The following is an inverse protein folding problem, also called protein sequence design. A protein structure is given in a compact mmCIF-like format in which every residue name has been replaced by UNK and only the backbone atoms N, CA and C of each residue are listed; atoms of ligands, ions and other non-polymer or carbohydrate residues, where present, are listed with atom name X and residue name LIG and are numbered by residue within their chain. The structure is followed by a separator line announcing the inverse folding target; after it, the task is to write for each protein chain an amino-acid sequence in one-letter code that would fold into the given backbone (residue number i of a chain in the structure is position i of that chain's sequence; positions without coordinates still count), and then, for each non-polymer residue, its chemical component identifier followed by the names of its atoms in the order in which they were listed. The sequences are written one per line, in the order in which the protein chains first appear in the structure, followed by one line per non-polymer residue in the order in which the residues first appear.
data_IF_250395246365
#
_entry.id   IF_250395246365
#
_cell.length_a   1.000
_cell.length_b   1.000
_cell.length_c   1.000
_cell.angle_alpha   90.00
_cell.angle_beta   90.00
_cell.angle_gamma   90.00
#
_symmetry.space_group_name_H-M   'P 1'
#
loop_
_entity.id
_entity.type
_entity.pdbx_description
1 polymer ?
#
# COMPACT_ATOMS: atom_id res chain seq x y z
N UNK A 1 23.06 29.99 -72.24
CA UNK A 1 23.79 29.14 -73.76
C UNK A 1 25.07 28.73 -73.34
N UNK A 2 25.01 27.21 -73.48
CA UNK A 2 25.52 26.61 -74.61
C UNK A 2 26.71 26.38 -73.90
N UNK A 3 28.04 25.08 -73.72
CA UNK A 3 28.34 23.84 -74.26
C UNK A 3 29.52 23.80 -75.19
N UNK A 4 30.61 22.49 -75.31
CA UNK A 4 31.03 22.24 -75.65
C UNK A 4 32.50 22.86 -76.13
N UNK A 5 33.13 22.41 -76.65
CA UNK A 5 34.82 20.76 -76.07
C UNK A 5 35.69 20.72 -76.94
N UNK A 6 36.88 20.44 -76.45
CA UNK A 6 38.00 19.47 -77.17
C UNK A 6 38.73 20.31 -78.09
N UNK A 7 39.97 20.12 -78.51
CA UNK A 7 40.87 19.69 -79.30
C UNK A 7 42.05 19.88 -79.07
N UNK A 8 43.19 18.97 -78.72
CA UNK A 8 44.31 18.65 -79.10
C UNK A 8 45.99 19.56 -78.92
N UNK A 9 46.83 18.32 -78.42
CA UNK A 9 48.28 18.69 -78.01
C UNK A 9 49.01 19.16 -79.28
N UNK A 10 50.49 19.16 -79.26
CA UNK A 10 51.14 17.98 -78.88
C UNK A 10 52.55 18.30 -78.18
N UNK A 11 53.24 17.29 -77.52
CA UNK A 11 54.30 17.29 -76.72
C UNK A 11 55.58 17.04 -77.43
N UNK A 12 56.89 18.17 -76.32
CA UNK A 12 58.43 17.47 -76.45
C UNK A 12 58.82 18.29 -75.43
N UNK A 13 59.43 17.45 -74.48
CA UNK A 13 60.29 16.07 -73.63
C UNK A 13 60.74 16.23 -72.44
N UNK A 14 60.65 15.44 -71.98
CA UNK A 14 62.24 14.83 -70.77
C UNK A 14 61.42 14.50 -69.86
N UNK A 15 61.53 12.81 -69.25
CA UNK A 15 60.95 12.24 -68.41
C UNK A 15 61.58 12.11 -67.21
N UNK A 16 61.23 11.58 -66.48
CA UNK A 16 61.67 11.74 -65.10
C UNK A 16 60.37 10.29 -64.57
N UNK A 17 60.88 9.35 -64.02
CA UNK A 17 60.12 8.29 -63.80
C UNK A 17 58.73 8.52 -62.47
N UNK A 18 57.86 8.69 -62.85
CA UNK A 18 56.44 8.58 -62.21
C UNK A 18 56.28 7.27 -61.20
N UNK A 19 56.72 8.43 -59.64
CA UNK A 19 56.52 6.92 -58.58
C UNK A 19 55.03 7.56 -58.40
N UNK A 20 54.17 5.93 -58.13
CA UNK A 20 52.81 6.07 -58.08
C UNK A 20 53.11 6.67 -56.43
N UNK A 21 52.46 8.10 -56.21
CA UNK A 21 51.95 8.46 -54.87
C UNK A 21 50.52 7.74 -54.31
N UNK A 22 50.67 6.42 -53.76
CA UNK A 22 49.60 6.00 -53.40
C UNK A 22 49.12 7.06 -52.40
N UNK A 23 48.02 7.24 -52.65
CA UNK A 23 47.32 8.38 -51.60
C UNK A 23 48.19 8.01 -49.90
N UNK A 24 47.88 8.74 -49.56
CA UNK A 24 48.47 8.44 -47.51
C UNK A 24 47.56 7.74 -47.03
N UNK A 25 48.16 6.77 -46.46
CA UNK A 25 46.92 5.57 -45.95
C UNK A 25 46.70 6.51 -44.89
N UNK A 26 45.38 6.52 -44.50
CA UNK A 26 44.28 6.98 -43.69
C UNK A 26 45.32 6.58 -42.03
N UNK A 27 45.00 7.53 -41.01
CA UNK A 27 45.61 7.19 -39.84
C UNK A 27 45.57 6.44 -38.69
N UNK A 28 44.28 5.74 -39.57
CA UNK A 28 43.29 4.45 -39.01
C UNK A 28 44.16 3.12 -39.15
N UNK A 29 45.11 3.26 -39.98
CA UNK A 29 45.94 1.95 -40.10
C UNK A 29 46.33 1.46 -39.01
N UNK A 30 45.95 0.75 -38.14
CA UNK A 30 46.97 -0.10 -37.15
C UNK A 30 47.94 -0.71 -37.43
N UNK A 31 48.96 0.18 -36.80
CA UNK A 31 50.17 -0.65 -36.70
C UNK A 31 50.41 -1.71 -36.00
N UNK A 32 50.36 -3.16 -36.85
CA UNK A 32 50.46 -4.24 -36.67
C UNK A 32 51.67 -4.80 -35.91
N UNK A 33 51.69 -4.80 -34.72
CA UNK A 33 52.89 -4.98 -34.12
C UNK A 33 52.79 -6.74 -34.36
N UNK A 34 53.84 -7.23 -34.91
CA UNK A 34 53.81 -8.72 -35.12
C UNK A 34 55.01 -9.40 -34.37
N UNK A 35 54.84 -10.15 -33.29
CA UNK A 35 56.00 -10.98 -32.16
C UNK A 35 56.22 -12.05 -32.73
N UNK A 36 57.24 -11.92 -32.74
CA UNK A 36 58.04 -13.73 -33.34
C UNK A 36 57.43 -14.48 -32.38
N UNK A 37 56.70 -14.89 -31.84
CA UNK A 37 56.40 -15.69 -30.74
C UNK A 37 55.15 -16.95 -31.41
N UNK A 38 55.94 -18.37 -31.05
CA UNK A 38 55.19 -19.27 -31.83
C UNK A 38 53.61 -19.63 -30.49
N UNK A 39 53.87 -19.41 -29.49
CA UNK A 39 52.92 -19.68 -28.74
C UNK A 39 51.80 -18.06 -27.91
N UNK A 40 51.78 -17.35 -29.06
CA UNK A 40 50.58 -15.61 -29.21
C UNK A 40 49.51 -16.36 -29.72
N UNK A 41 48.54 -16.03 -28.46
CA UNK A 41 47.51 -16.26 -28.99
C UNK A 41 46.47 -15.29 -30.07
N UNK A 42 45.73 -15.52 -30.77
CA UNK A 42 44.99 -14.59 -31.68
C UNK A 42 43.83 -14.03 -30.84
N UNK A 43 43.41 -14.29 -29.67
CA UNK A 43 42.49 -13.73 -28.76
C UNK A 43 42.95 -12.52 -29.20
N UNK A 44 41.49 -11.47 -28.99
CA UNK A 44 41.43 -10.29 -29.40
C UNK A 44 41.81 -9.14 -27.81
N UNK A 45 42.56 -8.48 -27.79
CA UNK A 45 43.59 -8.03 -26.53
C UNK A 45 41.71 -7.48 -26.30
N UNK A 46 40.96 -7.41 -25.05
CA UNK A 46 40.45 -6.29 -24.62
C UNK A 46 41.06 -5.12 -23.83
N UNK A 47 40.10 -3.46 -24.62
CA UNK A 47 40.67 -2.81 -24.63
C UNK A 47 40.79 -2.24 -22.72
N UNK A 48 42.04 -1.50 -22.74
CA UNK A 48 42.36 -1.20 -21.02
C UNK A 48 41.26 -0.68 -20.47
N UNK A 49 40.17 0.37 -21.36
CA UNK A 49 39.04 0.62 -20.44
C UNK A 49 38.33 -0.18 -20.41
N UNK A 50 37.64 -1.54 -20.89
CA UNK A 50 37.00 -2.46 -20.47
C UNK A 50 37.49 -3.39 -19.50
N UNK A 51 38.99 -3.71 -19.46
CA UNK A 51 39.57 -4.36 -18.49
C UNK A 51 39.52 -3.01 -17.03
N UNK A 52 39.50 -2.20 -16.76
CA UNK A 52 39.12 -1.44 -15.87
C UNK A 52 38.00 -1.53 -15.22
N UNK A 53 37.05 -1.29 -16.56
CA UNK A 53 35.65 -1.06 -15.80
C UNK A 53 35.18 -2.54 -15.18
N UNK A 54 35.71 -3.65 -15.85
CA UNK A 54 35.42 -4.92 -14.94
C UNK A 54 36.09 -5.00 -13.70
N UNK A 55 37.19 -4.64 -13.55
CA UNK A 55 38.00 -4.07 -11.91
C UNK A 55 37.36 -3.51 -11.23
N UNK A 56 36.79 -2.14 -11.47
CA UNK A 56 35.71 -1.36 -11.01
C UNK A 56 34.39 -2.39 -10.17
N UNK A 57 34.07 -3.51 -11.21
CA UNK A 57 33.01 -4.30 -10.94
C UNK A 57 33.56 -4.90 -10.25
N UNK A 58 33.86 -6.05 -10.16
CA UNK A 58 34.82 -6.91 -9.22
C UNK A 58 35.20 -6.42 -7.69
N UNK A 59 35.67 -5.14 -7.96
CA UNK A 59 36.12 -4.85 -6.53
C UNK A 59 35.10 -3.52 -5.96
N UNK A 60 34.19 -3.47 -6.70
CA UNK A 60 32.66 -2.07 -6.50
C UNK A 60 32.59 -2.12 -4.85
N UNK A 61 32.74 -3.38 -3.75
CA UNK A 61 32.05 -3.37 -2.78
C UNK A 61 33.63 -2.91 -1.94
N UNK A 62 34.50 -2.97 -2.16
CA UNK A 62 35.92 -2.32 -1.67
C UNK A 62 35.59 -0.69 -2.03
N UNK A 63 35.67 -0.29 -3.18
CA UNK A 63 35.60 0.87 -3.99
C UNK A 63 34.98 0.76 -4.63
N UNK A 64 33.49 1.64 -4.35
CA UNK A 64 32.78 1.98 -5.33
C UNK A 64 32.54 2.94 -6.05
N UNK A 65 33.31 3.20 -7.23
CA UNK A 65 33.71 4.64 -8.29
C UNK A 65 32.85 4.00 -9.32
N UNK A 66 32.04 4.55 -8.86
CA UNK A 66 30.57 5.14 -9.51
C UNK A 66 30.40 6.66 -10.31
N UNK A 67 30.71 7.25 -9.63
CA UNK A 67 30.70 8.84 -9.63
C UNK A 67 32.28 9.10 -10.28
N UNK A 68 31.92 10.13 -11.48
CA UNK A 68 33.23 10.12 -12.56
C UNK A 68 33.21 9.54 -13.65
N UNK A 69 32.26 8.50 -13.73
CA UNK A 69 32.51 7.35 -14.91
C UNK A 69 31.53 7.71 -15.67
N UNK A 70 31.82 8.55 -17.32
CA UNK A 70 31.11 8.63 -18.52
C UNK A 70 29.52 7.87 -18.54
N UNK A 71 28.34 8.23 -19.11
CA UNK A 71 27.12 7.68 -19.16
C UNK A 71 27.36 6.62 -19.46
N UNK A 72 27.90 5.97 -20.84
CA UNK A 72 28.05 5.07 -21.28
C UNK A 72 28.60 3.63 -20.36
N UNK A 73 29.89 4.50 -19.66
CA UNK A 73 30.53 3.64 -18.46
C UNK A 73 30.26 3.07 -17.16
N UNK A 74 29.07 3.89 -16.89
CA UNK A 74 28.95 4.07 -15.81
C UNK A 74 27.14 2.69 -15.90
N UNK A 75 26.77 3.09 -17.20
CA UNK A 75 25.79 1.54 -17.69
C UNK A 75 26.46 0.49 -17.68
N UNK A 76 27.13 0.38 -18.22
CA UNK A 76 27.84 -0.98 -18.00
C UNK A 76 28.47 -1.11 -16.83
N UNK A 77 28.72 -0.73 -15.73
CA UNK A 77 29.43 -0.94 -14.56
C UNK A 77 27.73 -1.22 -13.70
N UNK A 78 26.64 -0.44 -13.81
CA UNK A 78 25.33 -0.87 -12.77
C UNK A 78 24.55 -2.00 -13.87
N UNK A 79 25.03 -2.89 -14.83
CA UNK A 79 24.40 -3.75 -15.29
C UNK A 79 25.10 -4.92 -14.98
N UNK A 80 26.44 -4.84 -14.46
CA UNK A 80 27.16 -6.44 -13.96
C UNK A 80 27.84 -6.21 -12.52
N UNK A 81 26.43 -5.16 -11.99
CA UNK A 81 27.11 -4.87 -10.30
C UNK A 81 25.87 -6.44 -9.86
N UNK A 82 26.68 -7.10 -8.85
CA UNK A 82 26.40 -8.00 -7.69
C UNK A 82 25.23 -7.18 -7.36
N UNK A 83 23.76 -8.44 -7.32
CA UNK A 83 22.90 -7.94 -6.42
C UNK A 83 23.11 -7.61 -5.28
N UNK A 84 23.88 -8.87 -4.76
CA UNK A 84 24.42 -9.30 -3.53
C UNK A 84 25.24 -8.39 -2.43
N UNK A 85 25.48 -6.83 -2.99
CA UNK A 85 26.56 -6.04 -2.85
C UNK A 85 25.84 -5.32 -1.33
N UNK A 86 26.59 -5.01 -0.32
CA UNK A 86 26.13 -4.43 1.05
C UNK A 86 24.65 -3.18 0.58
N UNK A 87 23.99 -3.01 1.33
CA UNK A 87 23.16 -1.80 0.77
C UNK A 87 23.92 -0.50 1.50
N UNK A 88 24.48 -0.82 2.70
CA UNK A 88 25.70 0.51 2.77
C UNK A 88 26.35 0.76 1.69
N UNK A 89 26.93 -0.14 0.97
CA UNK A 89 27.83 0.65 -0.33
C UNK A 89 26.40 0.97 -1.35
N UNK A 90 25.32 0.39 -1.59
CA UNK A 90 24.89 0.90 -2.97
C UNK A 90 23.42 1.44 -2.80
N UNK A 91 22.82 1.72 -1.39
CA UNK A 91 21.63 2.21 -1.34
C UNK A 91 22.02 3.60 -1.58
N UNK A 92 22.79 4.04 -1.25
CA UNK A 92 22.56 6.13 -1.08
C UNK A 92 23.52 6.09 -2.33
N UNK A 93 24.02 5.28 -3.01
CA UNK A 93 25.09 5.72 -4.02
C UNK A 93 24.45 5.25 -5.66
N UNK A 94 23.55 4.31 -5.75
CA UNK A 94 23.04 3.45 -6.91
C UNK A 94 21.74 4.20 -6.96
N UNK A 95 21.30 5.36 -7.73
CA UNK A 95 19.95 5.48 -8.07
C UNK A 95 19.21 4.71 -9.31
N UNK A 96 19.87 4.19 -9.95
CA UNK A 96 19.75 3.03 -11.75
C UNK A 96 18.60 2.18 -11.13
N UNK A 97 17.63 2.37 -11.50
CA UNK A 97 16.19 1.42 -11.85
C UNK A 97 16.36 -0.20 -12.57
N UNK A 98 17.50 -0.03 -13.08
CA UNK A 98 17.81 -1.71 -13.82
C UNK A 98 18.50 -2.13 -13.10
N UNK A 99 19.03 -1.89 -12.23
CA UNK A 99 20.03 -2.45 -10.49
C UNK A 99 18.99 -3.19 -10.15
N UNK A 100 18.16 -2.02 -9.37
CA UNK A 100 17.00 -2.34 -8.59
C UNK A 100 16.21 -3.34 -8.70
N UNK A 101 15.79 -3.53 -10.18
CA UNK A 101 14.98 -4.30 -10.97
C UNK A 101 15.64 -6.03 -10.65
N UNK A 102 17.10 -6.03 -10.85
CA UNK A 102 17.74 -6.86 -10.93
C UNK A 102 17.74 -7.45 -9.35
N UNK A 103 18.06 -6.65 -8.59
CA UNK A 103 17.90 -7.28 -6.81
C UNK A 103 16.04 -7.82 -6.55
N UNK A 104 15.47 -6.69 -7.10
CA UNK A 104 14.22 -7.30 -6.42
C UNK A 104 13.86 -8.79 -7.03
N UNK A 105 13.91 -9.09 -8.37
CA UNK A 105 13.70 -9.79 -9.39
C UNK A 105 14.41 -11.44 -8.98
N UNK A 106 15.44 -10.97 -8.31
CA UNK A 106 16.27 -12.24 -7.64
C UNK A 106 16.02 -12.52 -6.29
N UNK A 107 15.34 -11.54 -5.26
CA UNK A 107 15.07 -11.48 -4.22
C UNK A 107 13.54 -11.89 -3.41
N UNK A 108 12.84 -11.75 -4.84
CA UNK A 108 11.28 -12.01 -4.96
C UNK A 108 10.34 -12.39 -6.52
N UNK A 109 10.21 -13.94 -6.49
CA UNK A 109 9.56 -14.38 -7.74
C UNK A 109 8.47 -13.29 -8.22
N UNK A 110 7.33 -12.65 -7.54
CA UNK A 110 6.71 -11.99 -8.47
C UNK A 110 6.96 -10.38 -7.65
N UNK A 111 7.23 -9.37 -8.95
CA UNK A 111 7.34 -7.92 -8.57
C UNK A 111 6.86 -7.07 -9.28
N UNK A 112 5.95 -6.57 -8.89
CA UNK A 112 4.85 -4.89 -9.61
C UNK A 112 4.95 -3.80 -8.86
N UNK A 113 5.67 -3.15 -9.67
CA UNK A 113 6.04 -1.44 -9.20
C UNK A 113 4.83 -0.24 -9.21
N UNK A 114 3.39 -0.97 -8.96
CA UNK A 114 2.25 -0.03 -9.86
C UNK A 114 2.05 0.35 -8.33
N UNK A 115 1.73 -0.39 -7.22
CA UNK A 115 1.61 0.17 -5.97
C UNK A 115 2.73 0.98 -5.43
N UNK A 116 4.24 1.73 -6.37
CA UNK A 116 5.58 1.66 -5.77
C UNK A 116 5.70 3.02 -6.31
N UNK A 117 4.88 3.46 -7.49
CA UNK A 117 4.85 4.96 -8.24
C UNK A 117 6.08 4.75 -9.56
N UNK A 118 6.22 3.06 -9.75
CA UNK A 118 6.96 3.04 -10.64
C UNK A 118 8.61 3.21 -10.30
N UNK A 119 9.15 2.65 -9.05
CA UNK A 119 10.01 2.82 -9.13
C UNK A 119 10.49 1.41 -8.48
N UNK A 120 11.03 0.93 -8.64
CA UNK A 120 11.88 -0.57 -7.87
C UNK A 120 12.85 0.15 -6.96
N UNK A 121 13.38 0.78 -6.66
CA UNK A 121 14.63 1.00 -5.57
C UNK A 121 13.75 1.67 -4.59
N UNK A 122 12.27 2.21 -4.70
CA UNK A 122 11.68 2.10 -3.50
C UNK A 122 10.70 1.25 -3.58
N UNK A 123 10.37 -0.01 -4.05
CA UNK A 123 9.67 -1.33 -4.11
C UNK A 123 10.76 -2.45 -3.27
N UNK A 124 11.97 -2.28 -3.67
CA UNK A 124 12.93 -3.00 -2.89
C UNK A 124 12.88 -2.44 -1.55
N UNK A 125 13.33 -1.33 -0.89
CA UNK A 125 13.41 -0.92 0.73
C UNK A 125 12.09 -0.99 1.33
N UNK A 126 10.87 -0.32 0.27
CA UNK A 126 9.85 -0.80 1.57
C UNK A 126 9.60 -2.60 1.82
N UNK A 127 9.82 -3.26 0.59
CA UNK A 127 9.49 -5.18 0.87
C UNK A 127 10.61 -5.58 1.82
N UNK A 128 11.93 -4.70 1.71
CA UNK A 128 12.91 -4.89 2.49
C UNK A 128 12.81 -4.85 3.95
N UNK A 129 12.18 -3.48 4.12
CA UNK A 129 11.91 -3.04 6.18
C UNK A 129 10.91 -3.91 5.87
N UNK A 130 9.84 -4.39 5.29
CA UNK A 130 8.75 -5.26 5.72
C UNK A 130 9.02 -6.47 6.24
N UNK A 131 10.05 -7.39 5.54
CA UNK A 131 10.47 -8.86 5.52
C UNK A 131 11.34 -8.40 6.95
N UNK A 132 12.31 -7.35 6.78
CA UNK A 132 12.81 -7.22 8.49
C UNK A 132 11.86 -7.29 9.69
N UNK A 133 10.72 -6.66 9.74
CA UNK A 133 9.36 -6.54 10.63
C UNK A 133 9.02 -7.89 10.71
N UNK A 134 8.82 -8.01 9.48
CA UNK A 134 7.66 -9.70 10.15
C UNK A 134 8.59 -10.70 10.48
N UNK A 135 9.79 -10.63 10.14
CA UNK A 135 10.59 -11.94 10.88
C UNK A 135 11.64 -11.44 11.86
N UNK A 136 10.86 -10.41 12.20
CA UNK A 136 11.87 -9.40 14.16
C UNK A 136 11.09 -10.52 14.89
N UNK A 137 11.57 -11.13 15.99
CA UNK A 137 11.20 -11.63 16.90
C UNK A 137 11.66 -11.08 17.81
N UNK A 138 10.78 -10.72 19.07
CA UNK A 138 11.38 -9.70 20.36
C UNK A 138 11.85 -10.22 20.90
N UNK A 139 12.78 -9.61 21.87
CA UNK A 139 13.87 -10.42 22.73
C UNK A 139 15.07 -11.16 22.09
N UNK A 140 14.36 -11.92 21.22
CA UNK A 140 15.94 -12.24 20.72
C UNK A 140 16.49 -11.60 19.30
N UNK A 141 16.06 -10.74 18.61
CA UNK A 141 16.50 -9.98 17.62
C UNK A 141 16.78 -8.43 17.90
N UNK A 142 18.04 -7.97 18.05
CA UNK A 142 18.23 -6.55 18.04
C UNK A 142 17.76 -5.94 17.12
N UNK A 143 17.39 -4.60 17.58
CA UNK A 143 16.77 -3.52 17.18
C UNK A 143 17.31 -2.67 16.10
N UNK A 144 18.77 -2.70 16.39
CA UNK A 144 19.87 -2.01 14.85
C UNK A 144 19.70 -2.94 14.32
N UNK A 145 19.11 -4.34 13.47
CA UNK A 145 18.47 -5.00 12.44
C UNK A 145 17.99 -4.14 11.59
N UNK A 146 17.15 -3.42 12.31
CA UNK A 146 15.74 -2.47 12.05
C UNK A 146 16.20 -1.10 11.45
N UNK A 147 16.81 -0.66 12.67
CA UNK A 147 17.67 0.74 12.82
C UNK A 147 18.17 1.23 11.72
N UNK A 148 19.60 0.47 11.82
CA UNK A 148 20.56 0.55 11.15
C UNK A 148 20.59 1.01 9.04
N UNK A 149 19.16 0.16 8.64
CA UNK A 149 18.66 0.43 7.65
C UNK A 149 17.82 2.02 6.89
N UNK A 150 17.34 2.25 8.17
CA UNK A 150 16.72 3.55 8.23
C UNK A 150 17.53 4.94 7.67
N UNK A 151 18.81 4.97 8.39
CA UNK A 151 19.36 6.39 7.00
C UNK A 151 19.23 5.79 5.79
N UNK A 152 19.43 4.71 5.23
CA UNK A 152 19.56 4.18 3.42
C UNK A 152 18.13 4.47 2.99
N UNK A 153 16.86 3.81 3.73
CA UNK A 153 15.71 3.40 3.28
C UNK A 153 14.82 5.21 3.35
N UNK A 154 14.46 5.49 4.39
CA UNK A 154 13.47 6.82 4.47
C UNK A 154 13.23 7.66 4.33
N UNK A 155 13.69 8.02 3.27
CA UNK A 155 13.34 8.86 2.15
C UNK A 155 12.60 8.10 0.35
N UNK A 156 12.79 6.98 0.78
CA UNK A 156 11.54 5.90 -0.06
C UNK A 156 10.44 4.98 0.73
N UNK A 157 10.46 5.26 1.76
CA UNK A 157 9.44 4.79 2.95
C UNK A 157 8.27 4.92 2.80
N UNK A 158 7.36 5.30 1.67
CA UNK A 158 6.02 5.72 2.36
C UNK A 158 4.59 5.12 2.16
N UNK A 159 4.69 3.59 2.15
CA UNK A 159 3.96 2.12 2.43
C UNK A 159 4.61 1.20 3.34
N UNK A 160 4.26 0.70 4.36
CA UNK A 160 4.32 -0.54 5.27
C UNK A 160 3.33 -1.53 5.17
N UNK A 161 3.40 -2.36 4.86
CA UNK A 161 2.21 -3.91 4.80
C UNK A 161 3.15 -4.66 5.54
N UNK A 162 2.75 -4.87 6.45
CA UNK A 162 3.09 -5.65 7.67
C UNK A 162 1.71 -6.72 7.82
N UNK A 163 2.15 -7.77 7.04
CA UNK A 163 1.24 -9.07 7.29
C UNK A 163 1.24 -9.97 7.89
N UNK A 164 2.53 -10.38 8.99
CA UNK A 164 2.69 -10.93 10.01
C UNK A 164 3.14 -10.21 11.33
N UNK A 165 3.47 -10.65 12.68
CA UNK A 165 4.29 -10.02 13.58
C UNK A 165 4.64 -11.50 14.25
N UNK A 166 5.80 -12.00 14.53
CA UNK A 166 6.18 -12.86 15.61
C UNK A 166 5.83 -12.10 16.74
N UNK A 167 5.44 -13.08 17.79
CA UNK A 167 5.93 -13.18 19.10
C UNK A 167 7.15 -12.94 19.84
N UNK A 168 7.32 -12.90 21.31
CA UNK A 168 8.30 -13.41 21.58
C UNK A 168 8.70 -14.99 21.87
N UNK A 169 9.41 -15.63 21.78
CA UNK A 169 9.97 -17.22 22.28
C UNK A 169 10.18 -17.33 23.88
N UNK A 170 9.13 -17.89 23.93
CA UNK A 170 9.29 -18.43 25.42
C UNK A 170 9.36 -19.60 25.50
N UNK A 171 10.42 -20.72 26.08
CA UNK A 171 10.22 -22.09 26.25
C UNK A 171 9.35 -22.05 27.62
N UNK A 172 8.69 -23.31 27.72
CA UNK A 172 7.65 -23.73 28.86
C UNK A 172 7.90 -23.66 30.23
N UNK A 173 7.82 -22.80 31.01
CA UNK A 173 8.23 -22.75 32.54
C UNK A 173 7.43 -23.77 32.70
N UNK A 174 8.18 -24.65 33.09
CA UNK A 174 7.94 -26.10 33.94
C UNK A 174 7.23 -25.47 35.13
N UNK A 175 5.85 -25.03 35.39
CA UNK A 175 5.29 -24.98 36.57
C UNK A 175 5.60 -26.44 37.36
N UNK A 176 6.22 -25.75 38.67
CA UNK A 176 6.48 -26.47 40.23
C UNK A 176 6.31 -25.69 40.96
N UNK A 177 5.23 -25.10 41.20
CA UNK A 177 4.46 -25.61 42.71
C UNK A 177 2.64 -25.87 42.72
N UNK A 178 2.58 -27.04 43.72
CA UNK A 178 1.51 -26.73 44.46
C UNK A 178 1.10 -26.08 45.23
N UNK A 179 0.69 -24.94 45.02
CA UNK A 179 0.17 -24.17 46.44
C UNK A 179 -1.53 -23.47 45.89
N UNK A 180 -2.46 -24.04 46.23
CA UNK A 180 -3.22 -23.33 46.83
C UNK A 180 -3.16 -22.12 47.52
N UNK A 181 -3.10 -20.72 47.60
CA UNK A 181 -3.99 -19.51 48.30
C UNK A 181 -3.77 -18.44 47.64
N UNK A 182 -4.87 -18.01 48.07
CA UNK A 182 -5.67 -16.62 47.95
C UNK A 182 -5.52 -15.49 47.03
N UNK A 183 -6.64 -15.29 45.94
CA UNK A 183 -6.72 -14.07 45.13
C UNK A 183 -5.98 -12.79 45.71
N UNK A 184 -5.27 -12.16 45.54
CA UNK A 184 -5.01 -10.27 45.28
C UNK A 184 -4.45 -10.24 44.16
N UNK A 185 -5.04 -8.63 44.25
CA UNK A 185 -4.58 -8.07 42.61
C UNK A 185 -3.11 -7.78 42.77
N UNK A 186 -2.20 -8.61 42.30
CA UNK A 186 -1.00 -7.93 41.97
C UNK A 186 -0.85 -8.36 40.43
N UNK A 187 -0.97 -7.50 39.56
CA UNK A 187 -0.84 -7.89 38.19
C UNK A 187 0.42 -8.85 38.27
N UNK A 188 0.57 -9.67 37.60
CA UNK A 188 1.13 -11.07 37.18
C UNK A 188 2.29 -10.29 36.49
N UNK A 189 3.35 -9.80 36.40
CA UNK A 189 4.33 -9.58 35.71
C UNK A 189 4.51 -11.16 34.97
N UNK A 190 4.05 -11.83 34.26
CA UNK A 190 4.48 -12.32 33.58
C UNK A 190 4.85 -12.09 32.44
N UNK A 191 6.19 -13.02 31.62
CA UNK A 191 6.68 -12.69 30.43
C UNK A 191 6.28 -11.67 29.95
N UNK A 192 7.08 -10.86 29.22
CA UNK A 192 6.26 -9.79 27.88
C UNK A 192 6.06 -10.54 26.89
N UNK A 193 4.93 -10.41 26.20
CA UNK A 193 4.50 -11.79 25.04
C UNK A 193 4.25 -10.50 23.73
N UNK A 194 4.70 -9.16 23.93
CA UNK A 194 4.53 -7.92 22.99
C UNK A 194 5.55 -8.40 21.74
N UNK A 195 4.79 -7.72 20.63
CA UNK A 195 5.48 -7.81 19.19
C UNK A 195 6.12 -6.64 18.92
N UNK A 196 6.94 -6.55 17.78
CA UNK A 196 7.59 -5.41 17.28
C UNK A 196 7.23 -4.26 17.70
N UNK A 197 7.91 -3.36 18.09
CA UNK A 197 7.60 -1.77 18.92
C UNK A 197 7.58 -0.89 17.81
N UNK A 198 6.65 -0.58 17.35
CA UNK A 198 6.21 0.17 15.93
C UNK A 198 6.97 1.81 16.38
N UNK A 199 7.04 2.14 17.91
CA UNK A 199 7.71 3.08 18.91
C UNK A 199 9.04 3.91 18.16
N UNK A 200 9.95 2.56 17.58
CA UNK A 200 11.19 2.73 17.50
C UNK A 200 11.81 3.11 16.07
N UNK A 201 10.62 2.88 15.38
CA UNK A 201 10.73 2.94 14.20
C UNK A 201 9.75 3.89 13.29
N UNK A 202 8.66 4.28 13.80
CA UNK A 202 7.96 5.43 12.94
C UNK A 202 7.61 6.64 13.13
N UNK A 203 8.72 6.77 14.25
CA UNK A 203 9.02 8.39 14.61
C UNK A 203 10.09 9.09 13.75
N UNK A 204 10.78 7.97 12.93
CA UNK A 204 11.72 8.17 11.98
C UNK A 204 11.65 7.96 10.34
N UNK A 205 10.58 7.67 10.51
CA UNK A 205 10.10 6.98 8.73
C UNK A 205 9.22 8.77 8.94
N UNK A 206 10.10 9.57 8.35
CA UNK A 206 9.33 11.19 7.51
C UNK A 206 8.30 10.89 6.57
N UNK A 207 8.50 9.84 5.53
CA UNK A 207 7.80 9.94 4.71
C UNK A 207 6.62 9.06 4.44
N UNK A 208 6.24 8.36 5.47
CA UNK A 208 5.45 7.13 5.93
C UNK A 208 3.68 7.58 5.52
N UNK A 209 2.95 7.52 4.25
CA UNK A 209 1.75 7.85 4.58
C UNK A 209 0.59 6.48 4.77
N UNK A 210 0.93 5.39 4.38
CA UNK A 210 0.34 3.88 4.73
C UNK A 210 0.83 3.12 5.46
N UNK A 211 0.22 2.78 6.24
CA UNK A 211 0.48 1.78 7.58
C UNK A 211 -0.17 0.58 7.56
N UNK A 212 -0.11 -0.61 6.70
CA UNK A 212 -1.12 -2.02 7.45
C UNK A 212 -0.44 -2.48 8.13
N UNK A 213 -1.18 -3.01 8.93
CA UNK A 213 -0.68 -3.88 10.09
C UNK A 213 -1.18 -5.39 10.28
N UNK A 214 -1.02 -6.35 10.62
CA UNK A 214 -1.88 -7.61 11.68
C UNK A 214 -1.11 -8.00 12.22
N UNK A 215 -1.86 -8.38 13.00
CA UNK A 215 -0.99 -9.25 14.46
C UNK A 215 -1.74 -10.55 14.20
N UNK A 216 -1.30 -11.18 13.73
CA UNK A 216 -0.97 -12.68 13.43
C UNK A 216 0.22 -13.30 12.97
N UNK A 217 0.65 -14.87 12.55
CA UNK A 217 1.40 -15.34 12.04
C UNK A 217 0.69 -16.42 10.53
N UNK A 218 1.36 -16.23 9.67
CA UNK A 218 1.04 -16.66 8.63
C UNK A 218 1.21 -18.55 8.49
N UNK A 219 2.15 -18.67 9.04
CA UNK A 219 2.50 -19.66 8.91
C UNK A 219 3.24 -20.15 10.20
N UNK A 220 2.07 -21.02 11.29
CA UNK A 220 2.88 -21.20 12.63
C UNK A 220 3.53 -22.85 12.51
N UNK A 221 2.75 -23.73 11.41
CA UNK A 221 3.46 -24.97 11.28
C UNK A 221 2.90 -26.05 12.20
N UNK A 222 3.28 -27.22 13.16
CA UNK A 222 3.11 -27.76 13.88
C UNK A 222 3.31 -26.72 15.77
N UNK A 223 4.22 -25.79 15.16
CA UNK A 223 4.19 -25.47 17.06
C UNK A 223 2.93 -24.05 17.01
N UNK A 224 1.86 -24.32 17.30
CA UNK A 224 0.80 -23.44 17.54
C UNK A 224 0.56 -23.34 18.54
N UNK A 225 0.35 -22.25 18.54
CA UNK A 225 0.38 -21.29 20.79
C UNK A 225 -1.20 -20.50 20.36
N UNK A 226 -1.47 -20.18 21.39
CA UNK A 226 -2.40 -19.37 21.16
C UNK A 226 -1.90 -17.68 21.24
N UNK A 227 -1.27 -17.19 21.92
CA UNK A 227 -0.42 -16.18 22.07
C UNK A 227 0.24 -15.63 20.33
N UNK A 228 0.41 -16.58 19.57
CA UNK A 228 0.77 -16.44 18.08
C UNK A 228 -0.38 -15.25 17.43
N UNK A 229 -1.50 -15.22 17.97
CA UNK A 229 -2.29 -14.28 17.50
C UNK A 229 -2.75 -13.52 18.21
N UNK A 230 -2.37 -12.90 19.75
CA UNK A 230 -2.50 -12.04 20.59
C UNK A 230 -2.15 -10.42 20.18
N UNK A 231 -2.79 -9.79 19.79
CA UNK A 231 -2.75 -8.48 20.08
C UNK A 231 -3.17 -7.99 21.30
N UNK A 232 -1.65 -7.32 22.09
CA UNK A 232 -1.92 -7.42 23.59
C UNK A 232 -2.66 -6.40 23.61
N UNK A 233 -2.28 -5.24 25.06
CA UNK A 233 -2.57 -4.37 25.30
C UNK A 233 -1.80 -3.73 25.27
N UNK A 234 -0.68 -3.74 25.71
CA UNK A 234 0.65 -3.15 25.41
C UNK A 234 0.90 -3.04 23.75
N UNK A 235 0.51 -3.74 23.11
CA UNK A 235 1.28 -3.56 21.78
C UNK A 235 0.20 -2.27 21.24
N UNK A 236 -0.91 -2.26 21.77
CA UNK A 236 -2.08 -1.73 21.38
C UNK A 236 -1.72 0.02 21.85
N UNK A 237 -1.46 0.16 22.73
CA UNK A 237 -0.68 0.78 23.49
C UNK A 237 0.65 1.40 22.92
N UNK A 238 1.32 0.83 22.42
CA UNK A 238 2.46 1.32 22.02
C UNK A 238 2.80 1.66 20.50
N UNK A 239 1.27 0.57 19.63
CA UNK A 239 1.05 0.86 18.44
C UNK A 239 0.27 2.52 18.36
N UNK A 240 -0.18 2.95 19.15
CA UNK A 240 -1.32 4.08 19.65
C UNK A 240 -0.30 5.12 20.02
N UNK A 241 0.74 5.40 20.51
CA UNK A 241 1.85 6.01 20.85
C UNK A 241 2.43 6.14 19.65
N UNK A 242 2.94 5.10 18.87
CA UNK A 242 3.59 5.41 17.43
C UNK A 242 2.89 6.75 16.14
N UNK A 243 1.50 5.84 16.30
CA UNK A 243 0.60 6.49 15.16
C UNK A 243 0.22 7.56 15.57
N UNK A 244 0.61 8.39 16.45
CA UNK A 244 0.54 10.27 17.32
C UNK A 244 1.48 10.81 17.16
N UNK A 245 2.52 9.99 16.45
CA UNK A 245 4.05 10.37 16.77
C UNK A 245 4.26 11.11 15.08
N UNK A 246 3.43 9.71 14.23
CA UNK A 246 3.58 9.76 12.70
C UNK A 246 2.80 10.65 11.87
N UNK A 247 3.15 12.18 12.00
CA UNK A 247 2.53 13.11 11.43
C UNK A 247 1.90 13.31 9.69
N UNK A 248 2.63 12.15 9.23
CA UNK A 248 2.25 12.24 7.44
C UNK A 248 1.44 10.79 7.37
N UNK A 249 0.83 10.18 8.12
CA UNK A 249 0.39 9.06 8.28
C UNK A 249 -1.26 9.36 7.80
N UNK A 250 -1.47 8.88 6.17
CA UNK A 250 -2.50 9.19 5.81
C UNK A 250 -4.05 7.87 6.05
N UNK A 251 -3.33 6.73 6.00
CA UNK A 251 -4.24 5.56 5.68
C UNK A 251 -3.48 4.47 6.64
N UNK A 252 -4.65 4.04 7.79
CA UNK A 252 -4.34 3.04 8.70
C UNK A 252 -4.97 2.10 8.70
N UNK A 253 -4.79 0.46 8.30
CA UNK A 253 -4.66 -0.77 8.54
C UNK A 253 -4.81 -1.47 9.21
N UNK A 254 -5.32 -1.58 10.40
CA UNK A 254 -5.27 -2.64 11.14
C UNK A 254 -6.11 -4.03 10.92
N UNK A 255 -6.48 -4.80 10.11
CA UNK A 255 -7.35 -5.93 10.15
C UNK A 255 -6.86 -7.07 10.78
N UNK A 256 -7.93 -7.95 10.60
CA UNK A 256 -7.57 -9.18 11.61
C UNK A 256 -6.63 -9.57 12.41
N UNK A 257 -6.92 -8.41 13.50
CA UNK A 257 -5.63 -8.17 15.05
C UNK A 257 -6.54 -8.07 15.71
N UNK A 258 -7.80 -8.66 16.06
CA UNK A 258 -8.40 -9.12 17.37
C UNK A 258 -8.55 -7.82 18.17
N UNK A 259 -8.56 -6.80 17.62
CA UNK A 259 -9.25 -5.61 18.20
C UNK A 259 -10.54 -5.43 18.63
N UNK A 260 -10.81 -5.07 20.15
CA UNK A 260 -11.67 -5.27 20.54
C UNK A 260 -12.18 -3.73 21.00
N UNK A 261 -13.24 -3.50 22.09
CA UNK A 261 -13.90 -2.36 22.23
C UNK A 261 -12.94 -1.76 22.98
N UNK A 262 -11.69 -2.18 23.78
CA UNK A 262 -10.96 -1.46 25.06
C UNK A 262 -9.67 -1.03 24.01
N UNK A 263 -9.20 -1.94 23.09
CA UNK A 263 -8.38 -1.73 22.57
C UNK A 263 -8.35 -0.31 21.01
N UNK A 264 -9.59 -0.71 20.47
CA UNK A 264 -10.41 0.71 19.56
C UNK A 264 -10.48 1.79 20.24
N UNK A 265 -11.19 1.47 21.72
CA UNK A 265 -10.94 3.04 22.53
C UNK A 265 -9.63 3.62 22.78
N UNK A 266 -8.33 2.74 23.02
CA UNK A 266 -7.58 3.10 23.34
C UNK A 266 -6.34 3.94 21.58
N UNK A 267 -6.68 2.97 20.72
CA UNK A 267 -5.91 3.99 19.56
C UNK A 267 -6.72 4.90 19.22
N UNK A 268 -8.44 4.80 19.03
CA UNK A 268 -8.94 6.03 18.99
C UNK A 268 -8.16 7.14 19.99
N UNK A 269 -8.14 7.52 21.00
CA UNK A 269 -7.89 8.13 21.90
C UNK A 269 -6.61 8.43 21.55
N UNK A 270 -5.24 8.12 20.95
CA UNK A 270 -4.26 8.50 20.28
C UNK A 270 -4.63 8.86 18.88
N UNK A 271 -5.56 8.99 18.16
CA UNK A 271 -6.13 9.10 16.77
C UNK A 271 -6.84 10.55 16.53
N UNK A 272 -7.32 10.89 17.67
CA UNK A 272 -8.23 12.03 18.28
C UNK A 272 -7.13 12.97 17.72
N UNK A 273 -7.64 13.98 16.99
CA UNK A 273 -7.00 15.09 16.26
C UNK A 273 -5.91 15.26 15.65
N UNK A 274 -5.47 13.63 14.98
CA UNK A 274 -4.25 13.37 13.67
C UNK A 274 -4.37 14.37 13.06
N UNK A 275 -3.24 14.64 12.64
CA UNK A 275 -3.39 16.02 10.95
C UNK A 275 -3.80 15.59 10.27
N UNK A 276 -3.29 14.46 9.35
CA UNK A 276 -3.32 13.90 8.26
C UNK A 276 -4.01 12.64 7.88
N UNK A 277 -4.44 12.55 9.33
CA UNK A 277 -5.57 10.66 8.66
C UNK A 277 -6.41 10.93 7.97
N UNK A 278 -6.61 10.07 7.26
CA UNK A 278 -7.93 10.15 5.89
C UNK A 278 -8.31 8.62 6.26
N UNK A 279 -7.98 7.86 6.29
CA UNK A 279 -8.54 6.27 5.78
C UNK A 279 -8.20 5.80 7.13
N UNK A 280 -9.43 5.16 7.62
CA UNK A 280 -9.17 4.33 8.81
C UNK A 280 -9.87 2.76 8.77
N UNK A 281 -9.13 1.63 8.29
CA UNK A 281 -9.48 0.25 8.23
C UNK A 281 -9.41 -0.45 9.52
N UNK A 282 -10.21 -1.09 9.90
CA UNK A 282 -10.66 -1.91 11.34
C UNK A 282 -11.34 -3.16 11.22
N UNK A 283 -11.02 -3.59 9.75
CA UNK A 283 -12.06 -4.83 9.28
C UNK A 283 -11.66 -6.45 9.92
N UNK A 284 -12.67 -7.07 9.85
CA UNK A 284 -12.37 -8.52 10.74
C UNK A 284 -11.07 -8.09 11.84
N UNK A 285 -12.40 -7.73 12.99
CA UNK A 285 -12.39 -7.48 14.15
C UNK A 285 -13.01 -7.99 15.18
N UNK A 286 -13.19 -7.36 16.72
CA UNK A 286 -14.17 -7.82 17.72
C UNK A 286 -14.85 -6.34 18.32
N UNK A 287 -14.66 -5.62 17.03
CA UNK A 287 -15.46 -4.44 17.59
C UNK A 287 -16.44 -4.64 18.06
N UNK A 288 -16.98 -4.04 19.08
CA UNK A 288 -18.91 -3.87 19.35
C UNK A 288 -19.10 -2.05 19.60
N UNK A 289 -20.46 -2.11 20.37
CA UNK A 289 -21.01 -0.91 20.54
C UNK A 289 -20.10 0.07 20.67
N UNK A 290 -19.39 -0.31 22.44
CA UNK A 290 -18.46 0.39 22.96
C UNK A 290 -17.37 1.24 22.11
N UNK A 291 -16.61 -0.42 21.24
CA UNK A 291 -15.57 0.96 20.51
C UNK A 291 -16.32 1.63 19.08
N UNK A 292 -17.67 1.04 18.39
CA UNK A 292 -18.04 1.96 17.28
C UNK A 292 -18.35 3.01 17.71
N UNK A 293 -18.63 3.54 19.58
CA UNK A 293 -19.10 4.85 20.25
C UNK A 293 -17.53 5.69 20.24
N UNK A 294 -16.51 5.34 20.39
CA UNK A 294 -15.27 5.42 20.67
C UNK A 294 -15.09 5.86 19.02
N UNK A 295 -15.43 5.19 17.85
CA UNK A 295 -15.09 5.87 16.71
C UNK A 295 -16.38 6.89 16.02
N UNK A 296 -17.75 6.74 16.55
CA UNK A 296 -18.13 8.19 16.51
C UNK A 296 -17.67 9.16 17.11
N UNK A 297 -17.14 9.35 18.22
CA UNK A 297 -16.44 10.52 18.73
C UNK A 297 -15.10 10.59 17.91
N UNK A 298 -14.35 9.81 17.20
CA UNK A 298 -13.12 10.18 16.04
C UNK A 298 -13.89 10.81 15.08
N UNK A 299 -14.68 10.41 14.20
CA UNK A 299 -15.33 10.99 13.13
C UNK A 299 -15.69 12.31 13.84
N UNK A 300 -16.38 12.98 15.07
CA UNK A 300 -16.18 14.35 14.99
C UNK A 300 -15.23 15.11 14.81
N UNK A 301 -14.23 14.49 15.50
CA UNK A 301 -12.67 14.78 15.67
C UNK A 301 -11.64 14.98 14.70
N UNK A 302 -11.80 13.99 13.25
CA UNK A 302 -11.01 14.02 12.87
C UNK A 302 -11.66 14.28 11.21
N UNK A 303 -10.46 14.43 10.19
CA UNK A 303 -10.66 14.55 8.74
C UNK A 303 -10.85 13.29 8.04
N UNK A 304 -11.05 12.51 8.79
CA UNK A 304 -11.22 11.11 8.35
C UNK A 304 -12.42 11.60 6.81
N UNK A 305 -11.72 10.80 5.80
CA UNK A 305 -12.79 10.54 4.40
C UNK A 305 -12.79 9.14 4.52
N UNK A 306 -12.73 7.74 4.57
CA UNK A 306 -13.06 6.62 4.97
C UNK A 306 -12.77 6.14 6.27
N UNK A 307 -13.63 5.47 6.19
CA UNK A 307 -14.05 4.73 7.36
C UNK A 307 -14.89 2.85 7.04
N UNK A 308 -13.62 2.50 7.43
CA UNK A 308 -14.25 1.02 7.18
C UNK A 308 -14.04 0.09 8.17
N UNK A 309 -15.12 -0.39 8.81
CA UNK A 309 -15.08 -1.49 9.95
C UNK A 309 -15.81 -2.96 9.41
N UNK A 310 -15.82 -3.20 8.32
CA UNK A 310 -16.47 -4.31 7.74
C UNK A 310 -16.18 -5.79 8.84
N UNK A 311 -17.32 -6.73 8.75
CA UNK A 311 -16.85 -8.34 9.69
C UNK A 311 -16.21 -7.56 11.00
N UNK A 312 -17.58 -7.24 12.01
CA UNK A 312 -16.90 -6.84 13.39
C UNK A 312 -18.42 -6.84 13.91
N UNK A 313 -18.57 -6.62 15.51
CA UNK A 313 -19.43 -7.12 16.14
C UNK A 313 -20.01 -6.22 16.61
N UNK A 314 -20.87 -5.02 15.92
CA UNK A 314 -21.34 -3.98 15.72
C UNK A 314 -22.81 -3.99 15.83
N UNK A 315 -23.38 -3.53 16.81
CA UNK A 315 -24.80 -3.44 16.90
C UNK A 315 -25.79 -2.16 16.72
N UNK A 316 -27.17 -2.41 17.28
CA UNK A 316 -28.07 -1.23 16.91
C UNK A 316 -27.18 0.14 17.25
N UNK A 317 -27.01 -0.32 18.68
CA UNK A 317 -26.52 0.93 20.06
C UNK A 317 -25.08 1.56 19.04
N UNK A 318 -24.26 0.98 18.60
CA UNK A 318 -22.94 1.32 17.68
C UNK A 318 -23.33 2.21 16.73
N UNK A 319 -24.35 1.25 15.79
CA UNK A 319 -24.48 2.15 14.80
C UNK A 319 -25.17 3.75 15.41
N UNK A 320 -26.08 3.49 16.00
CA UNK A 320 -26.63 4.56 16.38
C UNK A 320 -26.08 5.66 16.63
N UNK A 321 -24.55 5.32 17.56
CA UNK A 321 -23.80 6.28 17.68
C UNK A 321 -22.95 6.75 16.48
N UNK A 322 -22.80 5.68 15.53
CA UNK A 322 -22.42 6.43 14.41
C UNK A 322 -22.79 7.31 13.66
N UNK A 323 -24.63 6.96 13.24
CA UNK A 323 -25.30 7.61 13.17
C UNK A 323 -25.46 9.10 13.36
N UNK A 324 -25.17 9.73 14.88
CA UNK A 324 -25.09 10.38 15.43
C UNK A 324 -24.08 11.35 14.95
N UNK A 325 -23.01 10.78 15.13
CA UNK A 325 -21.53 11.57 14.40
C UNK A 325 -21.89 11.50 13.04
N UNK A 326 -22.33 10.94 12.26
CA UNK A 326 -22.48 11.61 10.78
C UNK A 326 -23.11 12.12 9.81
N UNK A 327 -24.35 12.32 11.46
CA UNK A 327 -25.19 13.46 11.02
C UNK A 327 -24.87 15.18 11.37
N UNK A 328 -23.38 14.92 11.56
CA UNK A 328 -22.93 15.96 11.78
C UNK A 328 -21.48 16.44 11.26
N UNK A 329 -20.85 15.24 10.70
CA UNK A 329 -19.47 15.22 9.92
C UNK A 329 -19.42 16.12 8.91
N UNK A 330 -18.36 16.39 8.38
CA UNK A 330 -18.27 16.97 7.00
C UNK A 330 -17.33 16.53 5.98
N UNK A 331 -16.31 15.99 6.88
CA UNK A 331 -15.37 15.14 5.97
C UNK A 331 -15.31 13.99 5.00
N UNK A 332 -16.68 12.53 5.81
CA UNK A 332 -16.56 11.33 5.49
C UNK A 332 -17.19 11.13 4.15
N UNK A 333 -16.81 10.52 3.36
CA UNK A 333 -17.19 10.35 2.12
C UNK A 333 -17.35 8.72 1.78
N UNK A 334 -17.04 7.83 2.65
CA UNK A 334 -16.97 6.50 2.65
C UNK A 334 -17.04 5.59 4.14
N UNK A 335 -18.30 5.15 3.55
CA UNK A 335 -18.71 3.95 5.36
C UNK A 335 -18.84 2.81 4.77
N UNK A 336 -18.27 1.77 5.10
CA UNK A 336 -18.76 0.36 5.18
C UNK A 336 -18.58 -0.47 6.76
N UNK A 337 -19.88 -0.37 6.91
CA UNK A 337 -20.73 -1.89 8.09
C UNK A 337 -20.67 -2.72 7.92
N UNK A 338 -20.58 -3.01 6.92
CA UNK A 338 -21.03 -4.46 6.18
C UNK A 338 -20.67 -6.16 7.16
N UNK A 339 -21.44 -6.97 7.36
CA UNK A 339 -21.06 -8.12 7.93
C UNK A 339 -21.26 -7.32 9.27
N UNK A 340 -21.85 -6.88 10.14
CA UNK A 340 -21.98 -6.57 11.19
C UNK A 340 -23.60 -6.88 12.09
N UNK A 341 -24.19 -6.49 12.98
CA UNK A 341 -25.41 -7.14 12.89
C UNK A 341 -26.40 -6.32 13.44
N UNK A 342 -26.27 -5.22 12.98
CA UNK A 342 -26.88 -3.54 12.74
C UNK A 342 -28.65 -3.61 13.38
N UNK A 343 -29.11 -4.78 12.93
CA UNK A 343 -30.71 -4.44 12.57
C UNK A 343 -31.20 -3.11 12.37
N UNK A 344 -32.42 -3.46 12.19
CA UNK A 344 -33.39 -2.29 11.80
C UNK A 344 -33.43 -0.94 12.87
N UNK A 345 -32.76 -0.90 13.68
CA UNK A 345 -32.54 0.33 15.04
C UNK A 345 -31.11 0.86 14.31
N UNK A 346 -29.91 0.14 13.94
CA UNK A 346 -29.30 0.66 12.95
C UNK A 346 -28.52 1.23 11.79
N UNK A 347 -29.84 0.48 11.09
CA UNK A 347 -30.26 0.65 9.74
C UNK A 347 -31.07 2.69 9.53
N UNK A 348 -32.06 2.31 10.57
CA UNK A 348 -32.49 3.94 10.59
C UNK A 348 -32.05 4.83 10.88
N UNK A 349 -30.70 4.22 12.02
CA UNK A 349 -29.85 5.84 12.64
C UNK A 349 -29.27 5.90 11.46
N UNK A 350 -28.52 5.13 10.56
CA UNK A 350 -27.79 5.76 9.83
C UNK A 350 -28.72 6.51 8.28
N UNK A 351 -30.02 5.92 8.19
CA UNK A 351 -30.83 6.63 7.64
C UNK A 351 -30.94 8.34 7.77
N UNK A 352 -31.64 8.12 9.05
CA UNK A 352 -31.77 9.30 9.36
C UNK A 352 -30.75 10.66 9.61
N UNK A 353 -29.51 9.75 9.98
CA UNK A 353 -28.19 10.35 9.89
C UNK A 353 -28.16 11.42 8.33
N UNK A 354 -28.07 10.37 7.23
CA UNK A 354 -28.32 10.43 6.02
C UNK A 354 -29.07 11.80 5.55
N UNK A 355 -30.34 11.65 6.05
CA UNK A 355 -31.34 13.13 5.63
C UNK A 355 -30.79 14.51 6.08
N UNK A 356 -29.46 14.16 6.82
CA UNK A 356 -28.85 15.42 7.47
C UNK A 356 -27.17 15.81 6.56
N UNK A 357 -26.83 14.62 6.17
CA UNK A 357 -24.93 14.65 6.32
C UNK A 357 -25.34 14.87 4.08
N UNK A 358 -24.92 15.90 4.12
CA UNK A 358 -24.58 16.55 2.41
C UNK A 358 -22.93 15.43 2.03
N UNK A 359 -22.12 15.05 2.74
CA UNK A 359 -20.86 14.75 2.17
C UNK A 359 -20.57 13.26 1.80
N UNK A 360 -21.10 11.92 2.82
CA UNK A 360 -20.95 10.75 2.72
C UNK A 360 -21.60 10.33 1.11
N UNK A 361 -20.71 9.68 0.30
CA UNK A 361 -20.89 9.28 -1.08
C UNK A 361 -20.66 7.74 -1.66
N UNK A 362 -20.27 7.30 -0.45
CA UNK A 362 -20.67 5.22 -0.45
C UNK A 362 -20.85 4.77 0.92
N UNK A 363 -22.05 4.15 0.55
CA UNK A 363 -22.48 3.50 1.87
C UNK A 363 -22.58 2.28 1.85
N UNK A 364 -22.08 1.19 2.63
CA UNK A 364 -22.01 -0.11 2.82
C UNK A 364 -22.74 -0.60 3.88
N UNK A 365 -23.91 -1.56 4.12
CA UNK A 365 -24.74 -1.32 4.73
C UNK A 365 -25.05 -3.58 4.60
N UNK A 366 -24.37 -4.18 3.93
CA UNK A 366 -24.75 -5.47 3.26
C UNK A 366 -24.92 -6.05 4.28
N UNK A 367 -25.35 -7.70 4.83
CA UNK A 367 -25.35 -8.42 5.77
C UNK A 367 -25.59 -7.58 6.70
N UNK A 368 -26.33 -7.28 7.67
CA UNK A 368 -26.63 -6.28 8.79
C UNK A 368 -27.87 -6.81 8.99
N UNK A 369 -28.89 -7.45 9.01
CA UNK A 369 -29.81 -8.16 10.00
C UNK A 369 -31.19 -7.50 9.44
N UNK A 370 -30.93 -6.56 7.98
CA UNK A 370 -32.01 -5.38 8.52
C UNK A 370 -33.34 -5.77 7.94
N UNK A 371 -34.30 -5.33 8.21
CA UNK A 371 -35.60 -5.95 7.42
C UNK A 371 -36.40 -4.54 6.58
N UNK A 372 -38.10 -4.90 6.13
CA UNK A 372 -38.29 -3.62 5.99
C UNK A 372 -39.41 -2.07 6.53
N UNK A 373 -38.19 -1.89 7.95
CA UNK A 373 -38.40 -0.95 8.41
C UNK A 373 -37.40 0.23 7.53
N UNK A 374 -35.83 -0.88 7.70
CA UNK A 374 -34.84 -0.23 6.88
C UNK A 374 -34.79 0.54 5.78
N UNK A 375 -35.58 -0.33 4.94
CA UNK A 375 -35.75 -0.09 3.46
C UNK A 375 -36.81 1.05 2.95
N UNK A 376 -37.53 0.95 3.89
CA UNK A 376 -38.67 2.48 4.48
C UNK A 376 -38.06 3.69 4.75
N UNK A 377 -36.78 3.43 5.72
CA UNK A 377 -36.03 4.73 5.75
C UNK A 377 -35.10 5.38 4.55
N UNK A 378 -34.48 3.98 4.13
CA UNK A 378 -33.68 4.47 3.19
C UNK A 378 -34.30 5.22 1.72
N UNK A 379 -35.75 4.44 1.55
CA UNK A 379 -36.58 5.20 0.39
C UNK A 379 -36.63 6.57 0.48
N UNK A 380 -36.91 7.36 1.95
CA UNK A 380 -36.92 8.81 2.17
C UNK A 380 -35.38 9.65 2.13
N UNK A 381 -34.32 8.94 2.30
CA UNK A 381 -32.72 9.01 2.16
C UNK A 381 -32.70 9.55 0.49
N UNK A 382 -32.82 8.35 -0.14
CA UNK A 382 -33.00 8.63 -1.58
C UNK A 382 -33.76 9.75 -2.12
N UNK A 383 -34.76 10.36 -1.85
CA UNK A 383 -35.62 11.23 -2.30
C UNK A 383 -35.25 12.33 -1.89
N UNK A 384 -34.01 12.62 -0.53
CA UNK A 384 -34.19 13.34 0.32
C UNK A 384 -32.44 13.80 -0.48
N UNK A 385 -31.36 12.85 -0.46
CA UNK A 385 -29.94 13.15 0.04
C UNK A 385 -29.38 12.98 -1.83
N UNK A 386 -28.69 14.13 -1.65
CA UNK A 386 -27.88 14.23 -3.11
C UNK A 386 -26.62 14.01 -3.41
N UNK A 387 -26.01 13.83 -1.96
CA UNK A 387 -24.60 13.61 -2.01
C UNK A 387 -24.04 11.89 -2.04
N UNK A 388 -25.20 11.11 -2.04
CA UNK A 388 -24.84 9.56 -2.41
C UNK A 388 -24.78 9.14 -3.50
N UNK A 389 -23.55 8.20 -4.44
CA UNK A 389 -23.48 7.74 -5.56
C UNK A 389 -23.22 6.39 -5.15
N UNK A 390 -22.90 5.53 -4.08
CA UNK A 390 -23.19 4.16 -4.20
C UNK A 390 -23.82 3.39 -2.80
N UNK A 391 -24.84 2.55 -2.82
CA UNK A 391 -25.44 2.48 -1.48
C UNK A 391 -25.28 0.69 -2.17
N UNK A 392 -24.95 0.00 -0.36
CA UNK A 392 -24.40 -1.19 -0.51
C UNK A 392 -25.99 -2.13 0.36
N UNK A 393 -26.79 -2.80 0.12
CA UNK A 393 -28.03 -2.80 0.71
C UNK A 393 -28.02 -4.91 0.70
N UNK A 394 -27.36 -4.92 0.23
CA UNK A 394 -27.35 -6.57 -0.17
C UNK A 394 -27.08 -7.69 0.96
N UNK A 395 -27.73 -8.68 1.13
CA UNK A 395 -27.48 -10.13 1.89
C UNK A 395 -28.47 -9.09 3.09
N UNK A 396 -29.69 -8.36 2.76
CA UNK A 396 -30.36 -8.26 3.96
C UNK A 396 -31.98 -8.50 3.99
N UNK A 397 -32.86 -9.01 4.78
CA UNK A 397 -33.79 -9.66 4.85
C UNK A 397 -34.93 -8.53 4.55
N UNK A 398 -35.08 -7.59 3.74
CA UNK A 398 -35.36 -6.25 3.04
C UNK A 398 -36.94 -6.39 3.07
N UNK A 399 -37.04 -7.66 2.29
CA UNK A 399 -38.45 -8.45 1.74
C UNK A 399 -39.46 -7.29 0.71
N UNK A 400 -40.62 -8.09 -0.13
CA UNK A 400 -40.79 -7.56 -1.60
C UNK A 400 -41.66 -5.64 -0.98
N UNK A 401 -42.25 -5.97 0.12
CA UNK A 401 -42.80 -4.07 0.20
C UNK A 401 -41.69 -3.31 0.83
N UNK A 402 -40.55 -3.72 1.29
CA UNK A 402 -38.97 -2.72 1.53
C UNK A 402 -38.90 -2.67 -0.01
N UNK A 403 -38.99 -3.18 -0.98
CA UNK A 403 -38.05 -3.26 -2.43
C UNK A 403 -39.43 -2.17 -3.05
N UNK A 404 -40.62 -2.09 -3.02
CA UNK A 404 -41.66 -1.25 -3.58
C UNK A 404 -41.28 0.04 -3.31
N UNK A 405 -40.98 0.43 -1.91
CA UNK A 405 -40.89 1.57 -1.33
C UNK A 405 -39.17 1.89 -1.69
N UNK A 406 -38.54 1.10 -1.99
CA UNK A 406 -37.12 1.60 -2.11
C UNK A 406 -36.92 2.12 -3.58
N UNK A 407 -37.94 1.28 -4.81
CA UNK A 407 -38.29 1.59 -5.90
C UNK A 407 -38.72 2.77 -6.06
N UNK A 408 -39.53 3.49 -5.25
CA UNK A 408 -40.16 4.45 -5.23
C UNK A 408 -39.10 5.88 -5.00
N UNK A 409 -38.38 5.53 -3.94
CA UNK A 409 -37.81 6.64 -3.32
C UNK A 409 -36.43 7.06 -4.80
N UNK A 410 -36.35 5.37 -5.20
CA UNK A 410 -35.30 5.52 -6.25
C UNK A 410 -35.52 6.39 -7.33
N UNK A 411 -36.98 6.16 -7.72
CA UNK A 411 -37.56 6.37 -9.00
C UNK A 411 -36.66 8.29 -9.15
N UNK A 412 -37.04 8.86 -8.10
CA UNK A 412 -36.73 10.38 -7.58
C UNK A 412 -35.22 10.87 -7.03
N UNK A 413 -34.23 9.80 -7.25
CA UNK A 413 -33.44 9.95 -7.28
C UNK A 413 -32.16 10.22 -8.28
N UNK A 414 -31.59 11.25 -8.60
CA UNK A 414 -30.63 11.51 -10.05
C UNK A 414 -29.19 11.01 -9.62
N UNK A 415 -28.48 10.83 -8.23
CA UNK A 415 -27.45 10.89 -8.47
C UNK A 415 -26.77 9.66 -7.91
N UNK A 416 -27.33 8.58 -7.43
CA UNK A 416 -27.03 7.30 -6.97
C UNK A 416 -26.73 6.64 -8.54
N UNK A 417 -25.41 5.83 -8.44
CA UNK A 417 -24.76 5.27 -9.97
C UNK A 417 -24.39 4.17 -9.22
N UNK A 418 -24.37 3.69 -8.30
CA UNK A 418 -24.33 1.54 -8.34
C UNK A 418 -25.23 1.71 -6.99
N UNK A 419 -26.06 0.81 -6.71
CA UNK A 419 -26.80 -0.10 -5.89
C UNK A 419 -26.41 -1.37 -6.41
N UNK A 420 -26.59 -2.20 -4.74
CA UNK A 420 -26.00 -3.20 -4.74
C UNK A 420 -27.53 -3.91 -3.71
N UNK A 421 -28.23 -4.87 -4.42
CA UNK A 421 -29.63 -5.09 -3.61
C UNK A 421 -29.77 -6.65 -3.67
N UNK A 422 -28.70 -7.32 -4.27
CA UNK A 422 -28.66 -8.93 -4.12
C UNK A 422 -28.82 -9.47 -3.15
N UNK A 423 -29.97 -10.44 -2.81
CA UNK A 423 -30.19 -11.54 -1.79
C UNK A 423 -30.89 -10.51 -0.65
N UNK A 424 -31.89 -9.36 -1.28
CA UNK A 424 -32.63 -8.48 -0.03
C UNK A 424 -34.68 -9.15 0.05
N UNK A 425 -34.62 -10.26 -0.90
CA UNK A 425 -35.80 -10.36 -0.91
C UNK A 425 -36.76 -9.39 -1.47
N UNK A 426 -36.10 -9.00 -2.12
CA UNK A 426 -37.16 -7.94 -3.37
C UNK A 426 -37.79 -8.48 -4.39
N UNK A 427 -39.20 -7.88 -4.69
CA UNK A 427 -39.23 -8.65 -6.03
C UNK A 427 -38.67 -7.76 -7.45
N UNK A 428 -39.18 -8.57 -8.18
CA UNK A 428 -38.13 -8.51 -9.66
C UNK A 428 -38.64 -7.40 -10.29
N UNK A 429 -39.43 -6.80 -10.13
CA UNK A 429 -39.85 -5.89 -10.73
C UNK A 429 -39.41 -4.80 -9.72
N UNK A 430 -39.78 -4.45 -8.29
CA UNK A 430 -38.22 -3.64 -7.91
C UNK A 430 -36.94 -3.51 -8.57
N UNK A 431 -36.27 -4.58 -8.26
CA UNK A 431 -35.22 -4.99 -9.15
C UNK A 431 -34.70 -4.15 -10.45
N UNK A 432 -35.47 -4.77 -11.40
CA UNK A 432 -35.61 -4.25 -12.87
C UNK A 432 -35.66 -2.46 -12.60
N UNK A 433 -36.67 -1.86 -11.86
CA UNK A 433 -36.90 -0.34 -11.65
C UNK A 433 -35.87 -0.01 -11.09
N UNK A 434 -35.07 -0.32 -9.82
CA UNK A 434 -33.66 0.04 -9.93
C UNK A 434 -32.46 0.49 -10.48
N UNK A 435 -32.56 -0.89 -10.96
CA UNK A 435 -31.46 -1.43 -12.31
C UNK A 435 -31.90 -0.14 -13.44
N UNK A 436 -32.64 0.17 -13.88
CA UNK A 436 -33.11 1.54 -14.74
C UNK A 436 -32.78 2.24 -14.45
N UNK A 437 -33.33 3.03 -13.10
CA UNK A 437 -32.82 4.13 -12.46
C UNK A 437 -31.37 4.33 -12.62
N UNK A 438 -30.79 3.48 -11.80
CA UNK A 438 -29.17 3.72 -11.99
C UNK A 438 -28.65 3.53 -13.21
N UNK A 439 -28.72 3.11 -13.99
CA UNK A 439 -28.27 2.68 -15.46
C UNK A 439 -28.61 3.89 -16.37
N UNK A 440 -29.62 4.75 -16.13
CA UNK A 440 -29.77 5.91 -16.43
C UNK A 440 -29.34 7.05 -15.59
N UNK A 441 -28.96 6.81 -14.54
CA UNK A 441 -28.26 8.12 -13.81
C UNK A 441 -26.43 8.16 -14.08
N UNK A 442 -26.20 6.57 -13.78
CA UNK A 442 -24.78 6.22 -15.04
C UNK A 442 -24.44 7.44 -16.61
N UNK A 443 -25.66 6.71 -16.98
CA UNK A 443 -25.32 7.64 -18.61
C UNK A 443 -25.83 9.12 -18.52
N UNK A 444 -26.33 9.26 -17.70
CA UNK A 444 -26.34 11.19 -17.37
C UNK A 444 -25.09 11.52 -17.08
N UNK A 445 -24.78 10.97 -16.07
CA UNK A 445 -23.11 11.25 -15.51
C UNK A 445 -21.99 11.28 -16.12
N UNK A 446 -21.98 9.88 -17.50
CA UNK A 446 -21.36 9.43 -18.28
C UNK A 446 -21.15 11.18 -19.44
N UNK A 447 -22.60 11.44 -20.00
CA UNK A 447 -22.79 12.83 -20.95
C UNK A 447 -22.31 13.94 -19.98
N UNK A 448 -22.51 14.29 -18.61
CA UNK A 448 -21.80 15.16 -18.43
C UNK A 448 -20.27 15.18 -18.24
N UNK A 449 -19.71 14.37 -18.23
CA UNK A 449 -18.17 14.42 -18.25
C UNK A 449 -17.81 14.33 -19.64
N UNK A 450 -18.49 14.07 -20.88
CA UNK A 450 -18.06 14.22 -21.93
C UNK A 450 -18.56 15.46 -22.66
N UNK A 451 -19.52 16.33 -22.36
CA UNK A 451 -19.68 17.79 -22.80
C UNK A 451 -19.79 18.76 -21.77
N UNK A 452 -19.15 18.98 -21.20
CA UNK A 452 -18.85 19.93 -19.43
C UNK A 452 -19.44 21.39 -20.01
N UNK A 453 -20.00 21.66 -21.01
CA UNK A 453 -20.00 22.93 -21.83
C UNK A 453 -21.86 23.13 -21.59
N UNK A 454 -22.88 23.03 -21.15
CA UNK A 454 -23.67 23.21 -21.38
C UNK A 454 -24.68 23.62 -19.88
#
# INVERSE_FOLDING_TARGET
MTATNIVKSPETGLDYPVAKLTLAADPRKMRRIIAEDPDWSLTIVPLLSNLCLQHIVKHFKERPILEGLPPRQKDYVLERLSTSLPLQVTGNLISNEGYWRRCCRERWGLCDVSSYGDSWKRMFFERHLENLIEFFIPDVTDPKTVLDIVPLCRGYIRRLDISQLLPPIKEPQTEVDDSWESASDVASEGPSIDHFDFGILLKKLSHLEELHVVYQVKNCGMNFEWNLFEFTLRDCESLGKALKSCRTLRVLRLHQSKVDDVKCRLLVNNLLDHPSLRELYLSHNQISDRGARALGKLLNRSKLETLCVYDNNIQGLGALAIGYALAKNTTLRSLNLCLNRLGDEGGQAIAQALLKNCTLERLHLGSNEMSGPTARAMSQVLIQNSSLRSINLNCNNLGEDGGKELAEGMSQNSTVLECDIRLTEFGQESEISIGQVVHNNQYRARRKRNDPGE
#
